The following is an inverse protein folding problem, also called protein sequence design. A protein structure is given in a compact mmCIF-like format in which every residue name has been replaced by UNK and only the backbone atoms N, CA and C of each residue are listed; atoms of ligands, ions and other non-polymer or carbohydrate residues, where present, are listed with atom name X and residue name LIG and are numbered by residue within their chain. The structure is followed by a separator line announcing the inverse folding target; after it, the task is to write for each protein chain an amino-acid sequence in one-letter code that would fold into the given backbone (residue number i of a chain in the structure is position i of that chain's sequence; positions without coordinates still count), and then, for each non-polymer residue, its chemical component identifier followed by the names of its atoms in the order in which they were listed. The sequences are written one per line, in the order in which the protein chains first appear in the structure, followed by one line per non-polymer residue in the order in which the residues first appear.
data_IF_560225302551
#
_entry.id   IF_560225302551
#
_cell.length_a   1.000
_cell.length_b   1.000
_cell.length_c   1.000
_cell.angle_alpha   90.00
_cell.angle_beta   90.00
_cell.angle_gamma   90.00
#
_symmetry.space_group_name_H-M   'P 1'
#
loop_
_entity.id
_entity.type
_entity.pdbx_description
1 polymer ?
#
# COMPACT_ATOMS: atom_id res chain seq x y z
N UNK A 1 -15.05 -1.63 9.94
CA UNK A 1 -13.78 -0.98 9.75
C UNK A 1 -12.98 -1.86 10.28
N UNK A 2 -11.87 -2.60 9.57
CA UNK A 2 -11.19 -4.06 9.89
C UNK A 2 -9.84 -2.84 10.66
N UNK A 3 -9.56 -3.70 11.78
CA UNK A 3 -8.25 -3.21 12.57
C UNK A 3 -7.03 -3.13 11.69
N UNK A 4 -5.88 -2.77 11.50
CA UNK A 4 -4.52 -3.08 10.87
C UNK A 4 -4.06 -4.22 11.90
N UNK A 5 -3.56 -4.91 10.89
CA UNK A 5 -2.77 -6.17 11.61
C UNK A 5 -1.44 -5.17 12.20
N UNK A 6 -0.99 -5.40 13.15
CA UNK A 6 -0.05 -5.05 14.14
C UNK A 6 1.22 -5.44 13.56
N UNK A 7 1.76 -5.10 12.67
CA UNK A 7 3.28 -5.49 12.19
C UNK A 7 3.75 -3.92 10.84
N UNK A 8 3.73 -2.75 11.16
CA UNK A 8 3.86 -2.15 10.15
C UNK A 8 5.46 -1.90 10.74
N UNK A 9 6.69 -2.23 10.00
CA UNK A 9 8.23 -1.83 10.44
C UNK A 9 8.05 -0.76 9.63
N UNK A 10 7.95 0.28 10.43
CA UNK A 10 8.67 1.49 9.81
C UNK A 10 10.14 2.03 10.14
N UNK A 11 10.96 1.17 10.88
CA UNK A 11 11.74 1.24 11.08
C UNK A 11 13.56 0.76 10.03
N UNK A 12 12.77 0.13 8.81
CA UNK A 12 14.02 -0.34 7.58
C UNK A 12 14.27 0.44 6.74
N UNK A 13 13.67 1.90 6.55
CA UNK A 13 14.34 2.48 5.44
C UNK A 13 15.06 3.73 5.80
N UNK A 14 16.20 4.57 5.31
CA UNK A 14 16.53 5.32 5.56
C UNK A 14 15.65 7.05 5.20
N UNK A 15 14.98 6.71 4.87
CA UNK A 15 13.62 7.15 4.38
C UNK A 15 12.92 8.31 5.87
N UNK A 16 13.22 7.27 6.84
CA UNK A 16 12.68 7.98 8.68
C UNK A 16 13.41 9.09 8.67
N UNK A 17 15.12 9.13 8.34
CA UNK A 17 15.77 10.09 9.24
C UNK A 17 15.16 11.38 8.17
N UNK A 18 15.02 11.26 7.11
CA UNK A 18 14.97 12.16 6.22
C UNK A 18 14.00 13.11 6.32
N UNK A 19 12.46 12.26 6.65
CA UNK A 19 11.29 12.65 7.12
C UNK A 19 10.85 13.61 8.40
N UNK A 20 11.93 12.74 9.38
CA UNK A 20 11.86 13.20 10.83
C UNK A 20 13.12 14.92 10.87
N UNK A 21 13.81 14.81 9.90
CA UNK A 21 14.45 16.15 9.76
C UNK A 21 13.66 17.28 9.27
N UNK A 22 13.11 16.89 8.00
CA UNK A 22 11.82 17.61 7.35
C UNK A 22 10.70 18.35 8.29
N UNK A 23 10.48 17.20 9.03
CA UNK A 23 9.46 17.65 9.64
C UNK A 23 9.77 18.49 11.03
N UNK A 24 11.22 18.16 11.51
CA UNK A 24 11.32 19.38 12.64
C UNK A 24 12.12 20.39 12.49
N UNK A 25 12.36 20.30 10.84
CA UNK A 25 12.62 21.34 10.27
C UNK A 25 11.49 22.88 10.13
N UNK A 26 10.26 22.19 9.51
CA UNK A 26 8.79 22.50 9.17
C UNK A 26 8.26 23.14 10.94
N UNK A 27 8.41 22.05 11.63
CA UNK A 27 7.88 22.38 13.03
C UNK A 27 8.60 23.23 13.88
N UNK A 28 9.57 23.51 13.28
CA UNK A 28 10.89 24.83 13.94
C UNK A 28 10.34 25.78 13.44
N UNK A 29 10.41 25.51 12.37
CA UNK A 29 9.99 26.92 11.31
C UNK A 29 8.31 27.56 11.88
N UNK A 30 7.59 25.99 11.72
CA UNK A 30 6.12 27.06 12.44
C UNK A 30 5.95 27.01 13.86
N UNK A 31 6.76 26.61 15.37
CA UNK A 31 7.13 27.01 16.48
C UNK A 31 7.53 28.39 16.19
N UNK A 32 8.26 28.95 15.86
CA UNK A 32 9.27 29.95 15.73
C UNK A 32 8.30 31.46 15.49
N UNK A 33 7.25 30.93 14.55
CA UNK A 33 5.82 31.73 13.58
C UNK A 33 4.81 31.96 14.60
N UNK A 34 4.50 31.16 15.13
CA UNK A 34 3.28 30.83 16.06
C UNK A 34 4.22 31.71 17.53
N UNK A 35 5.00 31.46 18.10
CA UNK A 35 5.79 31.90 19.15
C UNK A 35 5.73 33.87 18.90
N UNK A 36 5.93 33.78 17.68
CA UNK A 36 5.49 35.50 17.28
C UNK A 36 4.71 36.18 17.24
N UNK A 37 3.55 35.89 16.59
CA UNK A 37 2.27 36.16 16.47
C UNK A 37 0.96 35.42 16.54
N UNK A 38 -0.17 36.23 17.07
CA UNK A 38 -1.02 35.64 17.06
C UNK A 38 -1.34 34.39 15.79
N UNK A 39 -1.96 32.86 16.42
CA UNK A 39 -1.76 31.50 14.95
C UNK A 39 -2.63 32.36 14.09
N UNK A 40 -1.71 32.50 12.87
CA UNK A 40 -2.34 33.31 11.00
C UNK A 40 -3.53 32.45 10.97
N UNK A 41 -4.38 31.93 10.41
CA UNK A 41 -5.92 31.13 10.37
C UNK A 41 -4.97 30.20 8.86
N UNK A 42 -4.09 30.77 8.02
CA UNK A 42 -3.02 30.41 7.07
C UNK A 42 -2.04 29.12 7.73
N UNK A 43 -1.85 29.42 9.01
CA UNK A 43 -0.74 28.42 9.96
C UNK A 43 -1.32 27.64 10.24
N UNK A 44 -2.82 27.70 11.03
CA UNK A 44 -3.38 26.70 11.25
C UNK A 44 -3.96 26.02 10.02
N UNK A 45 -4.08 26.30 9.14
CA UNK A 45 -4.54 25.60 7.74
C UNK A 45 -3.83 24.58 7.48
N UNK A 46 -2.20 25.03 7.07
CA UNK A 46 -1.00 24.94 6.91
C UNK A 46 -0.80 23.18 7.73
N UNK A 47 -1.22 23.59 9.32
CA UNK A 47 -0.71 22.53 9.80
C UNK A 47 -1.45 21.07 10.24
N UNK A 48 -3.25 21.67 9.82
CA UNK A 48 -4.18 20.85 9.72
C UNK A 48 -3.87 20.37 8.21
N UNK A 49 -3.47 20.75 7.02
CA UNK A 49 -3.53 20.22 5.98
C UNK A 49 -2.43 18.77 6.17
N UNK A 50 -1.06 19.49 6.67
CA UNK A 50 0.15 18.69 6.99
C UNK A 50 -0.18 17.31 7.92
N UNK A 51 -0.93 18.07 8.47
CA UNK A 51 -1.30 16.54 9.72
C UNK A 51 -2.05 15.07 9.32
N UNK A 52 -3.19 16.03 8.32
CA UNK A 52 -4.50 15.18 7.40
C UNK A 52 -3.57 14.53 6.37
N UNK A 53 -2.53 15.26 6.05
CA UNK A 53 -2.03 14.13 4.88
C UNK A 53 -0.95 13.13 5.42
N UNK A 54 -0.48 13.58 6.24
CA UNK A 54 0.52 12.57 7.00
C UNK A 54 -0.44 11.23 7.32
N UNK A 55 -1.45 11.86 8.51
CA UNK A 55 -2.40 10.65 8.61
C UNK A 55 -3.05 9.70 7.57
N UNK A 56 -3.32 10.16 6.12
CA UNK A 56 -3.93 9.18 4.79
C UNK A 56 -3.13 8.71 4.70
N UNK A 57 -1.73 9.35 4.43
CA UNK A 57 -0.36 8.61 3.87
C UNK A 57 0.04 7.25 4.59
N UNK A 58 -0.13 7.41 5.97
CA UNK A 58 0.15 5.89 6.80
C UNK A 58 -1.02 5.15 6.50
N UNK A 59 -2.61 5.93 6.45
CA UNK A 59 -3.05 4.88 6.39
C UNK A 59 -3.32 4.06 5.08
N UNK A 60 -2.71 4.96 3.84
CA UNK A 60 -3.10 4.54 2.51
C UNK A 60 -1.86 3.75 2.61
N UNK A 61 -1.00 3.71 3.17
CA UNK A 61 0.52 2.93 3.49
C UNK A 61 0.05 1.09 3.54
N UNK A 62 -0.92 0.81 4.64
CA UNK A 62 -1.70 -0.11 5.06
C UNK A 62 -2.64 -0.94 3.83
N UNK A 63 -2.59 -0.32 2.19
CA UNK A 63 -3.25 -0.95 1.13
C UNK A 63 -2.13 -2.33 1.07
N UNK A 64 -2.93 -3.60 0.37
CA UNK A 64 -1.75 -4.66 -0.63
C UNK A 64 -1.20 -4.32 -1.75
N UNK A 65 0.18 -3.95 -1.88
CA UNK A 65 1.09 -3.34 -2.55
C UNK A 65 1.81 -2.35 -2.19
N UNK A 66 1.24 -1.66 -1.20
CA UNK A 66 1.90 -0.40 -0.80
C UNK A 66 2.42 0.48 -1.91
N UNK A 67 1.50 0.74 -3.22
CA UNK A 67 1.85 1.29 -4.22
C UNK A 67 2.50 2.40 -4.28
N UNK A 68 3.35 3.11 -5.04
CA UNK A 68 4.33 4.52 -5.22
C UNK A 68 3.91 5.33 -4.99
N UNK A 69 2.46 5.30 -5.71
CA UNK A 69 1.55 6.42 -5.68
C UNK A 69 0.60 7.03 -4.73
N UNK A 70 0.79 5.85 -3.70
CA UNK A 70 -0.13 6.45 -2.14
C UNK A 70 0.85 7.62 -1.42
N UNK A 71 2.08 7.84 -2.01
CA UNK A 71 2.65 8.97 -1.13
C UNK A 71 2.43 9.90 -2.04
N UNK A 72 1.78 10.09 -3.13
CA UNK A 72 1.97 11.30 -3.89
C UNK A 72 1.56 12.45 -3.42
N UNK A 73 0.54 12.31 -2.37
CA UNK A 73 -0.11 13.73 -1.54
C UNK A 73 1.14 14.13 -0.43
N UNK A 74 1.83 13.15 0.14
CA UNK A 74 3.01 13.06 0.93
C UNK A 74 4.00 14.05 0.30
N UNK A 75 4.18 13.87 -0.90
CA UNK A 75 5.71 14.34 -1.83
C UNK A 75 4.95 16.00 -2.17
N UNK A 76 3.65 15.69 -2.30
CA UNK A 76 2.87 17.20 -2.79
C UNK A 76 2.92 18.15 -1.51
N UNK A 77 2.76 17.74 -0.43
CA UNK A 77 3.04 18.46 0.91
C UNK A 77 4.60 18.85 1.16
N UNK A 78 5.23 17.55 1.21
CA UNK A 78 6.40 18.25 1.14
C UNK A 78 7.51 19.36 0.41
N UNK A 79 6.98 18.96 -1.37
CA UNK A 79 7.05 19.78 -2.29
C UNK A 79 6.64 21.55 -1.70
N UNK A 80 5.13 21.61 -1.72
CA UNK A 80 4.87 23.02 -1.22
C UNK A 80 5.47 23.58 -0.11
N UNK A 81 5.51 22.54 1.01
CA UNK A 81 6.12 23.03 2.75
C UNK A 81 7.24 23.81 2.42
N UNK A 82 8.62 22.95 1.56
CA UNK A 82 9.49 23.29 1.06
C UNK A 82 9.72 24.56 0.46
N UNK A 83 8.56 25.04 -0.41
CA UNK A 83 8.79 26.23 -1.71
C UNK A 83 8.22 27.42 -0.21
N UNK A 84 7.23 27.20 0.30
CA UNK A 84 6.79 28.08 1.30
C UNK A 84 7.70 28.88 2.21
N UNK A 85 8.58 27.67 3.27
CA UNK A 85 9.60 27.70 3.88
C UNK A 85 10.67 28.23 2.89
N UNK A 86 11.18 27.83 1.89
CA UNK A 86 12.43 28.85 1.28
C UNK A 86 12.18 29.87 1.05
N UNK A 87 10.86 30.08 0.75
CA UNK A 87 10.20 31.96 0.56
C UNK A 87 10.82 32.55 1.23
N UNK A 88 10.25 32.29 2.28
CA UNK A 88 9.79 32.65 3.67
C UNK A 88 11.17 33.17 4.56
N UNK A 89 12.20 32.40 4.50
CA UNK A 89 13.41 32.28 5.02
C UNK A 89 14.46 32.82 3.47
N UNK A 90 13.77 33.30 2.32
CA UNK A 90 15.03 33.74 1.41
C UNK A 90 14.46 35.60 1.62
N UNK A 91 13.18 35.86 2.20
CA UNK A 91 12.76 36.77 2.61
C UNK A 91 12.69 37.21 3.92
N UNK A 92 12.75 37.00 4.88
CA UNK A 92 13.58 37.31 6.30
C UNK A 92 14.97 37.42 6.21
N UNK A 93 15.67 36.63 5.88
CA UNK A 93 17.24 36.31 5.66
C UNK A 93 17.62 36.64 4.32
N UNK A 94 17.54 37.50 3.34
CA UNK A 94 18.39 36.84 2.04
C UNK A 94 20.04 36.85 2.04
N UNK A 95 20.81 36.21 1.32
CA UNK A 95 22.13 36.31 1.39
C UNK A 95 22.48 34.44 1.15
N UNK A 96 23.75 34.68 0.51
CA UNK A 96 24.26 33.67 0.17
C UNK A 96 24.08 32.21 0.83
N UNK A 97 24.30 32.58 2.41
CA UNK A 97 23.96 31.53 2.79
C UNK A 97 22.82 30.65 3.14
N UNK A 98 21.90 31.85 3.40
CA UNK A 98 20.22 31.30 3.06
C UNK A 98 20.05 30.36 1.48
N UNK A 99 20.53 30.94 0.60
CA UNK A 99 20.46 30.31 -0.87
C UNK A 99 21.40 29.18 -0.89
N UNK A 100 22.49 28.99 -0.36
CA UNK A 100 22.89 27.97 -0.20
C UNK A 100 22.34 26.71 0.33
N UNK A 101 21.82 26.72 1.54
CA UNK A 101 20.86 25.87 2.77
C UNK A 101 20.06 25.55 1.94
N UNK A 102 18.99 26.31 1.06
CA UNK A 102 18.28 26.27 0.51
C UNK A 102 18.02 25.00 -0.72
N UNK A 103 19.36 25.31 -1.46
CA UNK A 103 19.80 24.02 -2.42
C UNK A 103 20.41 23.15 -1.52
N UNK A 104 21.12 23.00 -1.01
CA UNK A 104 21.12 21.84 -0.04
C UNK A 104 20.00 21.15 0.19
N UNK A 105 19.30 21.51 0.97
CA UNK A 105 17.91 21.23 1.03
C UNK A 105 16.87 20.45 0.14
N UNK A 106 16.72 21.35 -1.05
CA UNK A 106 16.37 21.08 -2.55
C UNK A 106 16.93 19.37 -3.03
N UNK A 107 18.16 19.92 -3.01
CA UNK A 107 18.76 18.48 -3.52
C UNK A 107 19.07 17.06 -2.29
N UNK A 108 18.70 17.66 -0.93
CA UNK A 108 18.16 16.14 0.16
C UNK A 108 16.82 15.72 -0.50
N UNK A 109 16.02 16.65 -0.21
CA UNK A 109 15.17 15.91 -1.30
C UNK A 109 14.66 15.36 -2.22
N UNK A 110 15.21 16.21 -3.27
CA UNK A 110 15.84 15.23 -4.69
C UNK A 110 15.81 13.70 -4.24
N UNK A 111 17.50 14.11 -3.54
CA UNK A 111 18.13 12.52 -3.46
C UNK A 111 17.23 11.47 -2.57
N UNK A 112 16.52 12.26 -1.71
CA UNK A 112 15.29 11.26 -0.99
C UNK A 112 14.38 10.43 -2.10
N UNK A 113 14.10 11.15 -2.74
CA UNK A 113 12.90 10.61 -3.53
C UNK A 113 13.68 9.57 -4.48
N UNK A 114 15.28 10.14 -5.50
CA UNK A 114 15.40 9.22 -6.23
C UNK A 114 16.14 7.70 -5.44
N UNK A 115 16.12 7.87 -3.74
CA UNK A 115 16.81 6.94 -2.78
C UNK A 115 15.28 5.63 -2.82
N UNK A 116 13.97 6.43 -2.93
CA UNK A 116 12.75 5.64 -2.47
C UNK A 116 11.75 5.19 -3.32
N UNK A 117 12.44 5.91 -5.41
CA UNK A 117 11.94 5.71 -6.39
C UNK A 117 12.66 4.80 -6.87
N UNK A 118 13.96 4.03 -6.33
CA UNK A 118 14.69 3.14 -6.75
C UNK A 118 14.13 1.81 -7.63
N UNK A 119 13.67 2.27 -8.20
CA UNK A 119 13.03 0.78 -9.11
C UNK A 119 13.82 -0.97 -9.19
N UNK A 120 15.51 -0.51 -9.08
CA UNK A 120 15.54 -1.85 -9.10
C UNK A 120 15.22 -2.66 -7.90
N UNK A 121 14.89 -1.84 -6.85
CA UNK A 121 14.43 -2.84 -5.70
C UNK A 121 12.97 -3.25 -5.70
N UNK A 122 12.27 -3.20 -6.74
CA UNK A 122 11.28 -3.82 -7.35
C UNK A 122 11.39 -4.89 -8.28
N UNK A 123 12.03 -5.23 -9.06
CA UNK A 123 13.13 -5.84 -9.49
C UNK A 123 12.40 -7.68 -8.79
N UNK A 124 12.17 -8.63 -9.56
CA UNK A 124 12.02 -9.84 -8.25
C UNK A 124 12.78 -10.53 -8.44
N UNK A 125 13.21 -11.04 -6.94
CA UNK A 125 15.06 -12.11 -6.93
C UNK A 125 14.59 -13.05 -7.83
N UNK A 126 15.73 -13.74 -7.40
CA UNK A 126 15.91 -15.39 -7.84
C UNK A 126 15.18 -15.87 -6.90
N UNK A 127 14.32 -15.96 -5.50
CA UNK A 127 13.72 -16.23 -4.60
C UNK A 127 11.80 -16.08 -5.14
N UNK A 128 11.99 -14.87 -5.62
CA UNK A 128 10.86 -14.70 -5.66
C UNK A 128 10.25 -15.37 -7.04
N UNK A 129 10.89 -15.20 -7.94
CA UNK A 129 10.75 -15.99 -9.02
C UNK A 129 10.26 -17.42 -8.89
N UNK A 130 11.38 -18.37 -7.86
CA UNK A 130 11.02 -19.82 -8.17
C UNK A 130 10.06 -19.82 -7.23
N UNK A 131 9.68 -19.20 -5.99
CA UNK A 131 8.17 -19.50 -5.61
C UNK A 131 6.99 -18.85 -6.37
N UNK A 132 7.34 -17.94 -7.20
CA UNK A 132 6.42 -17.87 -8.11
C UNK A 132 6.42 -19.08 -9.03
N UNK A 133 7.23 -19.39 -9.78
CA UNK A 133 6.99 -20.74 -10.53
C UNK A 133 6.61 -21.70 -9.42
N UNK A 134 6.57 -22.14 -8.32
CA UNK A 134 6.30 -22.92 -7.73
C UNK A 134 4.77 -22.43 -7.29
N UNK A 135 4.29 -21.40 -7.36
CA UNK A 135 2.83 -21.25 -6.82
C UNK A 135 2.29 -21.84 -8.09
N UNK A 136 2.87 -20.82 -9.51
CA UNK A 136 1.94 -21.23 -10.74
C UNK A 136 1.87 -22.49 -11.14
N UNK A 137 2.58 -23.40 -11.02
CA UNK A 137 2.76 -25.00 -11.15
C UNK A 137 1.93 -25.45 -10.47
N UNK A 138 1.58 -25.02 -9.32
CA UNK A 138 0.68 -25.90 -8.03
C UNK A 138 -0.87 -25.41 -8.74
N UNK A 139 -1.31 -24.35 -9.16
CA UNK A 139 -2.47 -24.03 -9.86
C UNK A 139 -2.50 -24.61 -11.20
N UNK A 140 -1.70 -25.13 -12.32
CA UNK A 140 -2.00 -25.59 -13.26
C UNK A 140 -2.26 -27.24 -12.74
N UNK A 141 -1.64 -27.26 -11.64
CA UNK A 141 -1.66 -29.12 -11.15
C UNK A 141 -3.31 -29.16 -10.48
N UNK A 142 -4.04 -27.86 -9.74
CA UNK A 142 -4.98 -28.43 -9.18
C UNK A 142 -6.52 -27.67 -9.45
N UNK A 143 -5.69 -26.69 -10.54
CA UNK A 143 -7.03 -25.68 -10.59
C UNK A 143 -7.23 -25.87 -11.97
N UNK A 144 -8.58 -26.75 -12.37
CA UNK A 144 -9.13 -26.96 -13.41
C UNK A 144 -10.39 -26.39 -13.62
N UNK A 145 -10.34 -24.73 -13.67
CA UNK A 145 -11.23 -23.92 -14.46
C UNK A 145 -11.00 -22.44 -13.28
N UNK A 146 -12.35 -21.94 -14.05
CA UNK A 146 -11.94 -19.91 -12.92
C UNK A 146 -11.18 -20.46 -11.58
N UNK A 147 -10.40 -19.68 -11.51
CA UNK A 147 -9.35 -19.26 -10.56
C UNK A 147 -10.26 -17.62 -9.38
N UNK A 148 -10.16 -17.64 -8.71
CA UNK A 148 -10.21 -16.24 -8.07
C UNK A 148 -9.43 -15.98 -7.20
N UNK A 149 -8.62 -14.93 -7.43
CA UNK A 149 -7.00 -14.51 -6.59
C UNK A 149 -7.26 -12.79 -6.76
N UNK A 150 -7.96 -12.22 -5.66
CA UNK A 150 -7.95 -11.12 -5.20
C UNK A 150 -6.64 -10.34 -5.27
N UNK A 151 -5.95 -10.72 -4.24
CA UNK A 151 -4.50 -10.43 -3.87
C UNK A 151 -3.52 -10.67 -4.90
N UNK A 152 -3.88 -10.97 -5.53
CA UNK A 152 -2.63 -11.80 -6.70
C UNK A 152 -3.46 -11.86 -8.08
N UNK A 153 -4.13 -10.87 -8.92
CA UNK A 153 -5.03 -11.22 -9.98
C UNK A 153 -4.47 -11.97 -11.37
N UNK A 154 -2.56 -11.63 -11.56
CA UNK A 154 -2.09 -11.96 -12.36
C UNK A 154 -1.77 -13.02 -12.23
N UNK A 155 -1.92 -13.99 -11.46
CA UNK A 155 -1.51 -15.49 -11.47
C UNK A 155 -2.39 -16.73 -12.04
N UNK A 156 -3.76 -16.33 -12.09
CA UNK A 156 -4.72 -17.26 -12.95
C UNK A 156 -4.35 -16.97 -14.22
N UNK A 157 -3.60 -16.02 -14.73
CA UNK A 157 -3.32 -15.65 -16.31
C UNK A 157 -2.09 -16.45 -16.16
N UNK A 158 -0.75 -16.32 -15.10
CA UNK A 158 0.50 -17.35 -15.27
C UNK A 158 0.12 -18.59 -15.53
N UNK A 159 -0.97 -19.04 -14.41
CA UNK A 159 -1.01 -20.71 -14.68
C UNK A 159 -2.28 -20.95 -16.48
N UNK A 160 -2.54 -19.87 -16.85
CA UNK A 160 -2.78 -20.25 -18.00
C UNK A 160 -4.64 -19.71 -17.80
N UNK A 161 -5.05 -19.39 -17.41
CA UNK A 161 -6.57 -19.03 -17.04
C UNK A 161 -6.73 -17.74 -17.21
N UNK A 162 -8.02 -17.38 -16.92
CA UNK A 162 -9.04 -15.80 -17.08
C UNK A 162 -8.33 -15.32 -16.08
N UNK A 163 -8.26 -14.09 -16.02
CA UNK A 163 -7.67 -13.39 -14.70
C UNK A 163 -8.99 -13.21 -13.91
N UNK A 164 -8.74 -12.83 -12.57
CA UNK A 164 -9.65 -12.34 -11.55
C UNK A 164 -9.24 -10.88 -11.25
N UNK A 165 -10.30 -10.55 -10.78
CA UNK A 165 -10.47 -9.13 -10.16
C UNK A 165 -9.45 -9.22 -9.33
N UNK A 166 -9.53 -7.40 -9.02
CA UNK A 166 -8.57 -7.14 -8.02
C UNK A 166 -8.90 -6.76 -6.31
N UNK A 167 -8.20 -7.05 -5.49
CA UNK A 167 -8.69 -6.72 -4.48
C UNK A 167 -9.48 -5.20 -4.55
N UNK A 168 -9.10 -4.12 -4.65
CA UNK A 168 -9.14 -2.89 -4.96
C UNK A 168 -10.63 -2.72 -5.52
N UNK A 169 -10.85 -3.42 -6.56
CA UNK A 169 -12.03 -3.40 -6.96
C UNK A 169 -13.70 -4.17 -5.77
N UNK A 170 -13.29 -5.06 -5.24
CA UNK A 170 -14.03 -5.34 -4.07
C UNK A 170 -14.16 -4.48 -3.04
N UNK A 171 -12.90 -3.51 -2.45
CA UNK A 171 -13.16 -2.32 -2.01
C UNK A 171 -14.19 -1.06 -2.72
N UNK A 172 -14.10 -0.96 -3.43
CA UNK A 172 -14.81 0.48 -4.48
C UNK A 172 -16.25 -0.27 -4.23
N UNK A 173 -16.48 -1.73 -4.23
CA UNK A 173 -18.18 -2.19 -3.84
C UNK A 173 -18.49 -2.56 -2.45
N UNK A 174 -17.75 -2.68 -1.71
CA UNK A 174 -17.84 -2.77 0.07
C UNK A 174 -18.05 -1.80 0.56
N UNK A 175 -17.93 -0.34 0.53
CA UNK A 175 -18.52 0.68 1.44
C UNK A 175 -19.31 1.19 1.14
N UNK A 176 -19.88 1.77 2.53
CA UNK A 176 -21.83 1.71 2.76
C UNK A 176 -22.23 2.41 1.33
N UNK A 177 -21.50 3.64 0.97
CA UNK A 177 -22.36 4.30 0.22
C UNK A 177 -21.86 3.68 -1.32
N UNK A 178 -21.38 2.43 -1.62
CA UNK A 178 -20.98 2.27 -3.00
C UNK A 178 -22.38 2.04 -3.92
N UNK A 179 -22.46 2.21 -4.89
CA UNK A 179 -23.32 2.22 -5.91
C UNK A 179 -23.55 0.69 -6.30
N UNK A 180 -22.71 0.10 -6.29
CA UNK A 180 -22.70 -1.41 -6.70
C UNK A 180 -22.85 -2.48 -5.31
N UNK A 181 -22.81 -2.04 -4.19
CA UNK A 181 -23.30 -2.83 -3.08
C UNK A 181 -23.59 -4.05 -3.65
N UNK A 182 -25.02 -3.93 -4.00
CA UNK A 182 -25.75 -5.21 -4.37
C UNK A 182 -25.19 -6.31 -5.13
N UNK A 183 -23.69 -5.89 -6.39
CA UNK A 183 -23.28 -6.70 -6.64
C UNK A 183 -22.38 -7.98 -5.63
N UNK A 184 -22.29 -7.39 -4.07
CA UNK A 184 -21.85 -8.01 -3.45
C UNK A 184 -22.66 -9.62 -2.78
N UNK A 185 -23.89 -9.34 -3.12
CA UNK A 185 -24.67 -10.67 -3.06
C UNK A 185 -24.51 -11.46 -3.99
N UNK A 186 -24.05 -11.23 -5.13
CA UNK A 186 -24.06 -12.20 -6.50
C UNK A 186 -22.91 -12.56 -6.31
N UNK A 187 -21.43 -11.84 -5.82
CA UNK A 187 -20.43 -12.58 -5.43
C UNK A 187 -20.31 -13.52 -4.40
N UNK A 188 -21.17 -13.37 -3.20
CA UNK A 188 -21.66 -14.18 -2.34
C UNK A 188 -22.29 -15.70 -2.80
N UNK A 189 -23.46 -15.23 -3.19
CA UNK A 189 -23.90 -16.87 -4.57
C UNK A 189 -22.86 -17.43 -5.45
N UNK A 190 -22.21 -16.68 -6.18
CA UNK A 190 -21.08 -17.29 -6.57
C UNK A 190 -20.39 -18.60 -6.03
N UNK A 191 -19.91 -17.68 -4.75
CA UNK A 191 -19.18 -18.37 -3.73
C UNK A 191 -19.58 -19.98 -3.43
N UNK A 192 -21.49 -19.13 -2.78
CA UNK A 192 -22.02 -20.67 -2.68
C UNK A 192 -22.73 -21.71 -3.64
N UNK A 193 -22.19 -21.34 -4.83
CA UNK A 193 -22.51 -22.05 -6.33
C UNK A 193 -21.28 -22.83 -6.42
N UNK A 194 -20.13 -22.79 -5.84
CA UNK A 194 -18.74 -23.20 -6.35
C UNK A 194 -18.62 -22.69 -7.27
N UNK A 195 -18.56 -21.78 -7.97
CA UNK A 195 -18.28 -20.94 -9.54
C UNK A 195 -16.72 -20.90 -9.49
N UNK A 196 -16.52 -20.45 -8.58
CA UNK A 196 -14.69 -20.90 -8.87
C UNK A 196 -13.70 -22.03 -8.27
N UNK A 197 -12.98 -22.73 -9.85
CA UNK A 197 -11.92 -24.18 -9.16
C UNK A 197 -11.84 -24.02 -8.14
N UNK A 198 -10.78 -22.90 -7.30
CA UNK A 198 -9.58 -22.47 -6.82
C UNK A 198 -10.23 -21.28 -6.20
N UNK A 199 -9.80 -21.01 -4.99
CA UNK A 199 -9.22 -19.35 -4.74
C UNK A 199 -8.42 -19.56 -3.56
N UNK A 200 -7.54 -18.16 -4.30
CA UNK A 200 -6.06 -18.30 -3.88
C UNK A 200 -6.42 -17.32 -2.44
N UNK A 201 -6.03 -17.91 -1.08
CA UNK A 201 -5.86 -16.58 -0.21
C UNK A 201 -4.38 -15.96 -0.14
N UNK A 202 -4.99 -14.82 0.49
CA UNK A 202 -3.54 -13.60 0.67
C UNK A 202 -3.25 -13.73 2.21
N UNK A 203 -3.54 -14.96 2.82
CA UNK A 203 -3.47 -14.51 4.25
C UNK A 203 -4.80 -13.86 5.10
N UNK A 204 -4.11 -12.56 5.89
CA UNK A 204 -4.86 -11.87 6.54
C UNK A 204 -5.21 -10.51 6.40
N UNK A 205 -6.45 -9.97 5.98
CA UNK A 205 -7.66 -10.55 6.16
C UNK A 205 -8.23 -11.74 5.48
N UNK A 206 -8.88 -12.36 5.41
CA UNK A 206 -9.69 -13.55 4.02
C UNK A 206 -10.42 -12.44 3.56
N UNK A 207 -10.49 -13.24 2.32
CA UNK A 207 -11.07 -12.18 1.20
C UNK A 207 -12.94 -11.95 1.96
N UNK A 208 -13.65 -13.12 2.55
CA UNK A 208 -14.83 -12.83 3.19
C UNK A 208 -15.74 -13.69 1.77
N UNK A 209 -17.28 -13.01 1.79
CA UNK A 209 -18.15 -13.17 0.87
C UNK A 209 -18.13 -14.15 0.27
N UNK A 210 -18.60 -15.41 1.43
CA UNK A 210 -18.95 -16.96 1.53
C UNK A 210 -17.81 -17.75 0.90
N UNK A 211 -16.21 -17.31 0.62
CA UNK A 211 -15.26 -17.98 0.44
C UNK A 211 -15.00 -19.13 1.21
N UNK A 212 -14.79 -18.80 2.77
CA UNK A 212 -14.62 -19.62 4.39
C UNK A 212 -15.42 -20.03 4.39
N UNK A 213 -16.58 -20.25 3.92
CA UNK A 213 -17.96 -21.07 4.43
C UNK A 213 -17.89 -21.98 3.65
N UNK A 214 -17.83 -21.99 2.04
CA UNK A 214 -17.88 -22.76 0.81
C UNK A 214 -16.61 -23.69 0.59
N UNK A 215 -15.15 -23.17 1.12
CA UNK A 215 -14.07 -23.78 0.60
C UNK A 215 -13.40 -24.12 1.89
N UNK A 216 -12.53 -25.24 1.23
CA UNK A 216 -11.61 -25.98 2.10
C UNK A 216 -10.51 -25.78 1.33
N UNK A 217 -8.96 -25.19 2.61
CA UNK A 217 -8.17 -25.57 2.33
C UNK A 217 -7.61 -26.52 1.34
N UNK A 218 -6.88 -26.98 0.24
CA UNK A 218 -6.21 -28.14 -0.32
C UNK A 218 -4.81 -27.63 -0.34
N UNK A 219 -4.11 -26.80 -0.06
CA UNK A 219 -2.66 -26.46 -0.63
C UNK A 219 -2.18 -25.23 0.60
N UNK A 220 -1.34 -25.22 1.41
CA UNK A 220 -0.53 -24.08 2.00
C UNK A 220 0.81 -24.02 1.30
N UNK A 221 1.05 -22.39 1.05
CA UNK A 221 2.42 -22.64 0.43
C UNK A 221 3.54 -22.61 1.62
N UNK A 222 4.54 -22.88 1.49
CA UNK A 222 5.73 -22.60 2.38
C UNK A 222 6.93 -21.83 1.60
N UNK A 223 7.04 -20.80 1.22
CA UNK A 223 7.38 -19.87 0.51
C UNK A 223 8.37 -19.32 1.71
N UNK A 224 9.95 -19.03 1.50
CA UNK A 224 11.02 -18.79 1.76
C UNK A 224 11.20 -17.40 2.14
N UNK A 225 11.43 -16.64 3.61
CA UNK A 225 11.72 -15.41 3.45
C UNK A 225 10.22 -14.62 3.63
N UNK A 226 10.79 -13.42 2.64
CA UNK A 226 9.99 -12.34 2.16
C UNK A 226 9.64 -12.70 0.71
N UNK A 227 9.69 -13.95 -0.05
CA UNK A 227 9.72 -14.27 -1.59
C UNK A 227 8.10 -13.75 -1.76
N UNK A 228 7.71 -13.35 -2.62
CA UNK A 228 6.19 -12.73 -3.27
C UNK A 228 5.79 -11.83 -2.25
N UNK A 229 6.16 -11.06 -1.06
CA UNK A 229 5.66 -10.26 -0.18
C UNK A 229 6.20 -8.88 -1.08
N UNK A 230 5.13 -7.89 -0.84
CA UNK A 230 5.16 -6.47 -1.45
C UNK A 230 6.69 -5.89 -0.67
N UNK A 231 7.38 -4.96 -1.51
CA UNK A 231 8.69 -4.51 -0.93
C UNK A 231 8.16 -3.41 0.00
N UNK A 232 6.94 -3.07 -0.31
CA UNK A 232 6.03 -1.87 0.73
C UNK A 232 4.84 -2.34 0.86
N UNK A 233 4.32 -1.81 2.01
CA UNK A 233 2.64 -1.75 2.63
C UNK A 233 2.73 -3.04 3.06
N UNK A 234 1.12 -3.35 3.00
CA UNK A 234 1.22 -4.73 3.71
C UNK A 234 1.59 -6.09 3.58
N UNK A 235 1.89 -6.82 4.45
CA UNK A 235 2.81 -8.08 3.97
C UNK A 235 1.70 -9.43 3.87
N UNK A 236 1.30 -9.18 2.69
CA UNK A 236 0.48 -10.31 2.09
C UNK A 236 0.53 -10.64 0.97
N UNK A 237 0.79 -12.29 0.84
CA UNK A 237 1.17 -12.69 -0.68
C UNK A 237 0.42 -14.10 -0.46
N UNK A 238 0.16 -14.82 -1.53
CA UNK A 238 -0.18 -16.13 -1.58
C UNK A 238 0.06 -17.05 -0.71
N UNK A 239 -0.62 -17.56 0.22
CA UNK A 239 -0.38 -18.61 1.31
C UNK A 239 -1.24 -20.13 1.11
N UNK A 240 -2.15 -20.02 0.38
CA UNK A 240 -3.07 -21.97 -0.10
C UNK A 240 -3.96 -21.30 -1.46
N UNK A 241 -4.22 -22.52 -1.83
CA UNK A 241 -4.91 -22.65 -2.88
C UNK A 241 -6.19 -23.39 -1.59
N UNK A 242 -7.50 -22.89 -1.87
CA UNK A 242 -8.19 -23.52 -1.71
C UNK A 242 -9.50 -24.03 -2.61
N UNK A 243 -10.59 -25.12 -2.42
CA UNK A 243 -11.18 -25.70 -3.30
C UNK A 243 -12.29 -25.96 -2.86
N UNK A 244 -13.67 -26.25 -3.28
CA UNK A 244 -14.80 -25.73 -3.28
C UNK A 244 -15.05 -27.57 -1.90
N UNK A 245 -15.91 -27.20 -0.58
CA UNK A 245 -16.33 -28.23 -0.27
C UNK A 245 -17.19 -29.21 -0.97
N UNK A 246 -17.27 -30.20 -0.78
CA UNK A 246 -17.98 -31.43 -1.47
C UNK A 246 -19.05 -31.20 -0.57
N UNK A 247 -20.41 -30.64 -1.32
CA UNK A 247 -21.39 -30.91 -0.69
C UNK A 247 -21.47 -32.28 0.21
N UNK A 248 -21.89 -31.41 1.58
CA UNK A 248 -22.19 -32.44 2.64
C UNK A 248 -23.67 -32.09 2.29
N UNK A 249 -24.05 -33.43 2.07
CA UNK A 249 -26.08 -33.87 1.45
C UNK A 249 -27.06 -32.86 2.90
#
# INVERSE_FOLDING_TARGET
WMTPPVGIDAAGSGGGVVCAAWLAFGLGAWIVQVARRAPDWRIVFAGALALITCLVAAVMRGHNGGFLNVYIPLHWLVAAGFGFAATELARIRPGWVTSGTLAALGILQVGWQLHDLDTRRLIPTPADVAAGDEVVAALREHCHGEILSPYAAWLPVQAGRAPSWHLIALWDIQHAGSPYRAALGRIAAASRAHRWACVIEGGIPKIGLGTTENYKPLLRFSLPGRALQPKSGWRVRPNGILVPKENSP
#
